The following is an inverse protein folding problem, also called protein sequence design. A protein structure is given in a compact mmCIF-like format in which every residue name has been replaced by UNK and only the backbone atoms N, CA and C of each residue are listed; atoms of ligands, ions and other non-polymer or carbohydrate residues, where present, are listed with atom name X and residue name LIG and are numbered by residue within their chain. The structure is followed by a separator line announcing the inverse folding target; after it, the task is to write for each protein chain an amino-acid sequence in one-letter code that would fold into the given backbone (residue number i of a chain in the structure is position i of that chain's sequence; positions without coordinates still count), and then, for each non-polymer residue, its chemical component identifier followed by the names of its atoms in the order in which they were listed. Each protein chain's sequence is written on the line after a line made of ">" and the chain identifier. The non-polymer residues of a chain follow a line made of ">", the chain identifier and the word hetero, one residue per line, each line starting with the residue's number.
data_IF_180690458752
#
_entry.id   IF_180690458752
#
_cell.length_a   1.000
_cell.length_b   1.000
_cell.length_c   1.000
_cell.angle_alpha   90.00
_cell.angle_beta   90.00
_cell.angle_gamma   90.00
#
_symmetry.space_group_name_H-M   'P 1'
#
loop_
_entity.id
_entity.type
_entity.pdbx_description
1 polymer ?
#
# COMPACT_ATOMS: atom_id res chain seq x y z
N UNK A 1 14.98 -0.02 2.16
CA UNK A 1 14.82 -0.47 3.45
C UNK A 1 13.86 -1.87 3.29
N UNK A 2 12.09 -1.93 2.68
CA UNK A 2 11.56 -3.13 3.02
C UNK A 2 12.15 -4.13 1.57
N UNK A 3 12.24 -3.11 0.50
CA UNK A 3 13.49 -4.00 -0.65
C UNK A 3 14.46 -4.48 -0.31
N UNK A 4 15.63 -4.07 0.13
CA UNK A 4 17.07 -4.36 0.82
C UNK A 4 16.53 -5.20 2.01
N UNK A 5 15.41 -5.35 3.10
CA UNK A 5 15.57 -6.33 3.69
C UNK A 5 15.27 -7.74 3.16
N UNK A 6 14.16 -7.78 1.91
CA UNK A 6 13.68 -8.85 1.81
C UNK A 6 15.16 -9.41 0.84
N UNK A 7 15.91 -8.80 0.05
CA UNK A 7 17.15 -9.12 -0.82
C UNK A 7 18.11 -10.08 0.49
N UNK A 8 18.49 -9.37 1.42
CA UNK A 8 18.97 -10.40 3.07
C UNK A 8 18.41 -11.05 3.38
N UNK A 9 17.45 -11.34 3.48
CA UNK A 9 16.51 -12.24 3.84
C UNK A 9 16.29 -13.52 3.05
N UNK A 10 16.45 -13.64 1.82
CA UNK A 10 16.17 -14.48 0.63
C UNK A 10 17.97 -14.68 -0.18
N UNK A 11 18.55 -13.75 0.55
CA UNK A 11 20.10 -14.67 0.40
C UNK A 11 20.42 -13.67 -1.33
N UNK A 12 19.89 -12.86 -1.74
CA UNK A 12 19.53 -12.98 -2.84
C UNK A 12 20.56 -11.47 -3.05
N UNK A 13 21.13 -11.52 -5.04
CA UNK A 13 22.25 -10.53 -5.12
C UNK A 13 21.22 -9.62 -4.82
N UNK A 14 22.70 -8.05 -3.94
CA UNK A 14 21.63 -6.79 -4.09
C UNK A 14 21.15 -6.28 -5.46
N UNK A 15 20.48 -5.96 -5.63
CA UNK A 15 19.94 -5.06 -6.45
C UNK A 15 18.70 -4.35 -5.88
N UNK A 16 19.12 -3.95 -4.73
CA UNK A 16 17.98 -2.96 -4.11
C UNK A 16 17.83 -1.62 -4.87
N UNK A 17 19.21 -1.23 -5.37
CA UNK A 17 19.15 0.39 -5.64
C UNK A 17 18.21 0.52 -7.24
N UNK A 18 18.18 -0.74 -8.09
CA UNK A 18 17.47 -0.86 -9.40
C UNK A 18 16.36 -0.82 -9.31
N UNK A 19 15.93 -1.62 -8.44
CA UNK A 19 14.77 -1.98 -7.73
C UNK A 19 13.79 -0.77 -7.20
N UNK A 20 14.41 -0.11 -6.61
CA UNK A 20 14.03 1.47 -5.50
C UNK A 20 13.76 1.85 -6.77
N UNK A 21 15.08 2.39 -7.66
CA UNK A 21 14.65 3.31 -8.86
C UNK A 21 13.57 2.96 -9.97
N UNK A 22 13.31 1.47 -10.41
CA UNK A 22 11.68 1.25 -10.92
C UNK A 22 10.61 2.14 -9.92
N UNK A 23 10.73 1.42 -8.55
CA UNK A 23 9.69 1.68 -7.76
C UNK A 23 9.27 3.47 -7.67
N UNK A 24 10.36 3.97 -7.75
CA UNK A 24 10.15 5.55 -7.64
C UNK A 24 9.77 5.97 -9.23
N UNK A 25 10.26 5.58 -10.29
CA UNK A 25 9.89 5.91 -11.59
C UNK A 25 7.92 5.03 -12.09
N UNK A 26 7.82 3.98 -11.47
CA UNK A 26 5.96 3.75 -11.26
C UNK A 26 5.66 5.06 -10.63
N UNK A 27 5.84 4.91 -9.66
CA UNK A 27 5.31 6.28 -8.29
C UNK A 27 4.91 7.20 -9.06
N UNK A 28 6.20 7.92 -9.42
CA UNK A 28 6.00 9.15 -10.80
C UNK A 28 4.85 8.91 -11.64
N UNK A 29 5.36 8.24 -12.64
CA UNK A 29 3.93 7.72 -13.59
C UNK A 29 2.91 7.46 -13.14
N UNK A 30 2.07 6.93 -11.95
CA UNK A 30 0.99 6.82 -11.24
C UNK A 30 0.53 7.94 -10.87
N UNK A 31 1.26 8.89 -10.17
CA UNK A 31 1.26 10.28 -9.48
C UNK A 31 0.46 11.26 -10.61
N UNK A 32 0.55 10.40 -12.01
CA UNK A 32 0.30 11.88 -12.89
C UNK A 32 -0.99 12.06 -13.08
N UNK A 33 -1.28 13.37 -13.77
CA UNK A 33 -2.47 14.17 -13.70
C UNK A 33 -4.02 13.28 -14.04
N UNK A 34 -3.39 12.22 -14.93
CA UNK A 34 -4.85 11.56 -15.82
C UNK A 34 -4.83 10.24 -15.00
N UNK A 35 -4.44 9.89 -13.44
CA UNK A 35 -4.72 9.03 -12.76
C UNK A 35 -5.27 9.39 -11.32
N UNK A 36 -6.07 8.51 -11.16
CA UNK A 36 -7.01 8.11 -9.88
C UNK A 36 -6.27 7.18 -8.83
N UNK A 37 -5.65 7.03 -7.71
CA UNK A 37 -5.79 6.19 -7.01
C UNK A 37 -5.93 6.08 -5.61
N UNK A 38 -6.89 4.99 -5.23
CA UNK A 38 -7.18 4.90 -4.06
C UNK A 38 -6.33 3.58 -3.55
N UNK A 39 -5.76 4.03 -2.27
CA UNK A 39 -5.04 3.02 -1.26
C UNK A 39 -6.01 2.91 -0.26
N UNK A 40 -5.81 1.53 0.47
CA UNK A 40 -6.73 0.80 1.35
C UNK A 40 -5.35 0.09 2.01
N UNK A 41 -5.33 0.90 3.81
CA UNK A 41 -4.45 0.38 4.34
C UNK A 41 -4.72 -0.42 5.67
N UNK A 42 -4.92 -1.45 6.27
CA UNK A 42 -4.89 -2.13 7.86
C UNK A 42 -3.69 -1.03 8.82
N UNK A 43 -4.22 -0.66 9.68
CA UNK A 43 -3.30 0.16 10.50
C UNK A 43 -2.30 -0.55 11.41
N UNK A 44 -2.76 -1.70 11.22
CA UNK A 44 -1.07 -2.85 11.11
C UNK A 44 -0.15 -2.29 10.41
N UNK A 45 0.06 -2.02 9.50
CA UNK A 45 0.81 -1.39 8.04
C UNK A 45 1.59 -0.15 8.67
N UNK A 46 0.73 0.69 9.68
CA UNK A 46 1.70 1.84 10.40
C UNK A 46 2.15 1.65 11.54
N UNK A 47 2.36 0.74 11.99
CA UNK A 47 2.93 0.53 13.04
C UNK A 47 4.24 -0.68 13.04
N UNK A 48 4.52 -1.35 11.73
CA UNK A 48 5.12 -2.22 11.04
C UNK A 48 6.67 -1.74 10.29
N UNK A 49 7.36 -1.56 10.96
CA UNK A 49 9.01 -0.95 10.74
C UNK A 49 9.68 -2.12 10.07
N UNK A 50 10.45 -1.22 9.12
CA UNK A 50 11.36 -2.15 8.07
C UNK A 50 12.83 -1.21 8.09
N UNK A 51 12.99 -0.57 9.18
CA UNK A 51 13.97 0.80 9.21
C UNK A 51 13.85 1.34 10.71
N UNK A 52 14.63 2.19 10.55
CA UNK A 52 14.98 3.03 11.81
C UNK A 52 13.50 4.05 12.16
N UNK A 53 13.44 4.21 13.42
CA UNK A 53 12.29 4.95 13.56
C UNK A 53 12.38 6.54 12.95
N UNK A 54 13.54 7.44 12.35
CA UNK A 54 13.57 8.10 11.81
C UNK A 54 13.00 7.62 10.00
N UNK A 55 13.30 6.64 9.81
CA UNK A 55 13.04 6.59 8.51
C UNK A 55 11.53 6.02 8.42
N UNK A 56 10.95 5.74 8.93
CA UNK A 56 9.37 5.28 9.37
C UNK A 56 8.76 6.49 9.76
N UNK A 57 9.08 7.74 10.52
CA UNK A 57 8.52 8.97 10.51
C UNK A 57 8.09 9.53 9.58
N UNK A 58 9.58 9.51 8.12
CA UNK A 58 9.52 9.87 7.21
C UNK A 58 8.67 9.45 6.16
N UNK A 59 8.70 8.27 6.39
CA UNK A 59 7.46 7.05 5.44
C UNK A 59 6.06 7.75 5.88
N UNK A 60 5.74 7.78 7.00
CA UNK A 60 4.33 8.04 7.92
C UNK A 60 4.36 9.42 7.12
N UNK A 61 5.05 10.70 7.17
CA UNK A 61 5.07 11.98 6.83
C UNK A 61 4.72 12.12 5.51
N UNK A 62 5.68 11.34 4.45
CA UNK A 62 5.74 11.06 2.85
C UNK A 62 3.90 10.82 2.66
N UNK A 63 3.49 10.19 3.64
CA UNK A 63 1.94 9.15 3.58
C UNK A 63 1.31 10.35 3.81
N UNK A 64 1.44 11.03 4.99
CA UNK A 64 0.07 12.37 4.83
C UNK A 64 0.12 13.13 3.76
N UNK A 65 1.69 13.32 3.52
CA UNK A 65 1.88 14.81 2.03
C UNK A 65 1.09 14.09 0.84
N UNK A 66 0.85 12.89 0.89
CA UNK A 66 0.56 12.44 -0.39
C UNK A 66 -1.27 12.25 -0.35
N UNK A 67 -2.00 12.62 1.20
CA UNK A 67 -3.12 12.96 0.82
C UNK A 67 -3.64 13.88 0.88
N UNK A 68 -3.12 14.93 0.28
CA UNK A 68 -3.94 16.59 0.13
C UNK A 68 -3.23 16.35 -1.66
N UNK A 69 -3.35 15.19 -2.16
CA UNK A 69 -2.89 14.80 -3.71
C UNK A 69 -4.66 15.03 -3.95
N UNK A 70 -5.39 15.70 -4.90
CA UNK A 70 -6.33 16.01 -5.29
C UNK A 70 -6.45 14.02 -5.89
N UNK A 71 -5.92 13.53 -6.37
CA UNK A 71 -6.13 12.33 -7.39
C UNK A 71 -6.05 10.94 -6.73
N UNK A 72 -5.64 11.27 -5.28
CA UNK A 72 -4.79 10.30 -4.13
C UNK A 72 -6.33 10.14 -3.15
N UNK A 73 -6.71 9.09 -2.55
CA UNK A 73 -7.62 8.61 -1.78
C UNK A 73 -6.79 7.59 -1.31
N UNK A 74 -6.59 7.59 0.52
CA UNK A 74 -5.48 6.90 0.97
C UNK A 74 -6.75 6.36 2.45
N UNK A 75 -7.36 5.17 2.46
CA UNK A 75 -8.13 4.50 3.77
C UNK A 75 -7.52 4.21 4.46
N UNK A 76 -7.35 4.10 6.24
CA UNK A 76 -6.80 2.97 7.11
C UNK A 76 -8.08 2.34 7.50
N UNK A 77 -7.83 0.86 7.48
CA UNK A 77 -8.66 -0.04 8.41
C UNK A 77 -8.44 0.52 10.11
N UNK A 78 -9.48 0.80 10.51
CA UNK A 78 -8.83 0.56 11.96
C UNK A 78 -8.28 -0.57 12.59
N UNK A 79 -7.50 -1.41 14.04
CA UNK A 79 -7.17 -2.58 13.97
C UNK A 79 -8.52 -3.07 14.95
N UNK A 80 -9.35 -2.08 15.84
CA UNK A 80 -10.35 -2.44 16.56
C UNK A 80 -11.72 -3.00 15.71
N UNK A 81 -11.90 -2.71 14.66
CA UNK A 81 -13.57 -2.66 13.87
C UNK A 81 -13.33 -4.65 13.82
N UNK A 82 -14.86 -4.70 13.45
CA UNK A 82 -15.00 -6.13 13.31
C UNK A 82 -14.93 -5.89 11.83
N UNK A 83 -13.56 -7.05 11.04
CA UNK A 83 -13.63 -7.45 9.56
C UNK A 83 -14.54 -8.14 9.02
N UNK A 84 -15.01 -7.69 7.56
CA UNK A 84 -16.11 -8.76 7.07
C UNK A 84 -14.83 -9.26 5.94
N UNK A 85 -14.20 -8.41 5.16
CA UNK A 85 -13.08 -9.22 4.57
C UNK A 85 -12.02 -9.33 4.63
N UNK A 86 -11.35 -10.17 4.16
CA UNK A 86 -9.62 -10.16 4.48
C UNK A 86 -8.77 -10.52 3.06
N UNK A 87 -7.74 -9.56 3.21
CA UNK A 87 -6.54 -9.59 2.52
C UNK A 87 -5.64 -10.62 2.79
N UNK A 88 -5.64 -11.76 1.92
CA UNK A 88 -4.51 -12.23 3.30
C UNK A 88 -2.91 -11.99 2.04
N UNK A 89 -2.71 -11.06 1.39
CA UNK A 89 -1.95 -11.19 0.36
C UNK A 89 -2.33 -9.44 -0.20
N UNK A 90 -1.59 -8.24 -0.05
CA UNK A 90 -1.47 -7.24 -0.88
C UNK A 90 -2.13 -7.76 -2.46
N UNK A 91 -2.54 -6.86 -2.74
CA UNK A 91 -2.50 -6.65 -4.61
C UNK A 91 -3.19 -5.14 -4.85
N UNK A 92 -2.78 -5.16 -6.59
CA UNK A 92 -3.30 -4.03 -6.84
C UNK A 92 -4.03 -3.95 -8.34
N UNK A 93 -5.02 -3.14 -8.35
CA UNK A 93 -5.94 -3.55 -9.37
C UNK A 93 -5.26 -2.47 -10.25
N UNK A 94 -5.31 -2.65 -11.51
CA UNK A 94 -5.06 -1.64 -12.84
C UNK A 94 -6.29 -1.41 -13.73
N UNK A 95 -6.66 -0.23 -13.79
CA UNK A 95 -8.25 -0.46 -14.48
C UNK A 95 -9.16 -1.02 -14.59
N UNK A 96 -9.47 -2.03 -14.17
CA UNK A 96 -10.30 -3.33 -14.05
C UNK A 96 -9.87 -3.89 -14.89
N UNK A 97 -8.14 -3.99 -16.14
CA UNK A 97 -7.95 -4.88 -16.60
C UNK A 97 -7.05 -5.68 -16.36
N UNK A 98 -6.45 -5.99 -15.06
CA UNK A 98 -5.26 -6.79 -14.45
C UNK A 98 -5.43 -6.18 -12.98
N UNK A 99 -5.29 -7.36 -12.29
CA UNK A 99 -4.76 -7.46 -10.75
C UNK A 99 -3.14 -7.99 -10.50
N UNK A 100 -2.29 -7.35 -10.38
CA UNK A 100 -1.34 -7.78 -9.62
C UNK A 100 -1.29 -8.10 -8.11
N UNK A 101 -0.31 -9.71 -7.88
CA UNK A 101 -0.43 -9.57 -6.44
C UNK A 101 1.22 -10.35 -6.61
N UNK A 102 1.94 -10.17 -5.31
CA UNK A 102 3.53 -10.54 -5.11
C UNK A 102 3.35 -11.51 -4.08
N UNK A 103 4.18 -12.51 -3.46
CA UNK A 103 4.72 -13.72 -2.94
C UNK A 103 6.07 -13.84 -2.95
N UNK A 104 6.59 -14.15 -1.86
CA UNK A 104 8.24 -13.95 -2.16
C UNK A 104 9.28 -15.09 -2.96
N UNK A 105 8.09 -15.63 -3.52
CA UNK A 105 8.73 -16.94 -4.67
C UNK A 105 7.92 -16.30 -5.97
N UNK A 106 6.90 -15.66 -6.22
CA UNK A 106 6.47 -15.58 -7.63
C UNK A 106 5.38 -14.44 -7.42
N UNK A 107 5.60 -13.59 -8.71
CA UNK A 107 4.60 -12.49 -9.11
C UNK A 107 3.74 -12.83 -9.62
N UNK A 108 2.26 -12.94 -9.55
CA UNK A 108 1.01 -13.55 -10.51
C UNK A 108 0.40 -11.89 -10.33
N UNK A 109 0.34 -12.32 -12.16
CA UNK A 109 -0.77 -11.39 -12.87
C UNK A 109 -2.14 -11.95 -13.30
N UNK A 110 -3.34 -11.37 -12.73
CA UNK A 110 -4.66 -12.62 -13.25
C UNK A 110 -5.33 -10.74 -14.30
N UNK A 111 -5.83 -11.88 -15.19
CA UNK A 111 -6.56 -10.79 -16.29
C UNK A 111 -7.90 -11.61 -16.54
N UNK A 112 -7.97 -12.22 -16.06
CA UNK A 112 -9.35 -13.22 -16.05
C UNK A 112 -10.92 -12.33 -15.35
N UNK A 113 -11.61 -11.73 -16.68
CA UNK A 113 -12.75 -10.59 -15.82
C UNK A 113 -13.46 -11.60 -14.80
N UNK A 114 -13.67 -12.51 -14.57
CA UNK A 114 -14.25 -12.58 -13.46
C UNK A 114 -13.18 -12.69 -12.23
N UNK A 115 -12.15 -13.14 -12.56
CA UNK A 115 -11.07 -13.13 -11.08
C UNK A 115 -10.85 -11.34 -10.93
N UNK A 116 -10.72 -10.50 -11.87
CA UNK A 116 -10.45 -9.21 -11.40
C UNK A 116 -11.87 -8.86 -10.55
N UNK A 117 -13.47 -9.36 -11.18
CA UNK A 117 -14.21 -8.87 -10.61
C UNK A 117 -14.17 -9.18 -9.13
N UNK A 118 -13.45 -10.32 -8.43
CA UNK A 118 -13.85 -10.59 -7.10
C UNK A 118 -12.71 -9.87 -6.71
N UNK A 119 -11.35 -9.18 -6.81
CA UNK A 119 -11.21 -8.70 -6.38
C UNK A 119 -11.55 -7.43 -6.38
N UNK A 120 -11.84 -6.67 -7.21
CA UNK A 120 -12.80 -5.44 -7.14
C UNK A 120 -13.89 -5.51 -5.97
N UNK A 121 -14.65 -6.52 -5.78
CA UNK A 121 -15.92 -6.69 -4.78
C UNK A 121 -14.73 -6.47 -3.78
N UNK A 122 -14.00 -7.43 -3.55
CA UNK A 122 -12.82 -7.25 -2.10
C UNK A 122 -12.44 -5.80 -2.27
N UNK A 123 -12.10 -5.49 -2.94
CA UNK A 123 -11.74 -3.93 -2.73
C UNK A 123 -12.63 -2.99 -2.21
N UNK A 124 -13.80 -3.19 -2.90
CA UNK A 124 -15.20 -2.20 -2.28
C UNK A 124 -15.18 -2.60 -0.81
N UNK A 125 -15.17 -3.57 -0.27
CA UNK A 125 -15.63 -3.93 0.78
C UNK A 125 -14.40 -3.53 2.13
N UNK A 126 -13.07 -3.62 1.72
CA UNK A 126 -12.17 -2.92 2.12
C UNK A 126 -12.21 -1.64 2.66
N UNK A 127 -12.53 -0.73 1.36
CA UNK A 127 -12.89 0.53 1.38
C UNK A 127 -14.52 1.27 2.40
N UNK A 128 -15.17 0.11 2.11
CA UNK A 128 -16.52 0.40 3.60
C UNK A 128 -16.08 0.26 4.75
N UNK A 129 -14.64 -0.80 4.92
CA UNK A 129 -14.28 -0.89 6.12
C UNK A 129 -13.54 0.44 7.07
N UNK A 130 -12.61 1.20 6.18
CA UNK A 130 -11.99 1.90 5.70
C UNK A 130 -11.89 3.65 6.25
N UNK A 131 -11.22 4.07 7.45
CA UNK A 131 -11.64 5.46 7.30
C UNK A 131 -10.65 6.54 6.87
N UNK A 132 -11.61 7.56 6.05
CA UNK A 132 -10.69 8.39 5.37
C UNK A 132 -10.58 9.46 5.66
N UNK A 133 -10.05 10.87 5.04
CA UNK A 133 -9.92 11.80 5.25
C UNK A 133 -9.13 12.55 6.78
N UNK A 134 -10.22 13.82 7.58
CA UNK A 134 -9.21 13.90 8.90
C UNK A 134 -9.13 12.96 10.23
N UNK A 135 -10.00 11.62 9.70
CA UNK A 135 -9.74 10.42 10.59
C UNK A 135 -8.65 9.52 10.49
N UNK A 136 -8.82 9.10 8.81
CA UNK A 136 -7.22 8.60 8.75
C UNK A 136 -6.25 9.05 8.77
N UNK A 137 -5.84 10.78 8.76
CA UNK A 137 -4.87 11.18 9.26
C UNK A 137 -4.44 11.89 10.77
N UNK A 138 -5.48 11.69 11.91
CA UNK A 138 -5.42 11.10 12.87
C UNK A 138 -5.20 10.61 13.22
N UNK A 139 -4.88 9.34 12.89
CA UNK A 139 -4.62 8.04 13.19
C UNK A 139 -3.06 7.53 12.89
N UNK A 140 -2.70 8.09 11.57
CA UNK A 140 -1.21 8.50 11.53
C UNK A 140 -0.57 8.80 11.95
N UNK A 141 -1.07 10.19 12.24
CA UNK A 141 -0.33 11.11 13.44
C UNK A 141 -0.08 10.54 14.54
N UNK A 142 -1.44 9.78 15.41
CA UNK A 142 -0.96 9.30 16.46
C UNK A 142 -0.08 7.96 16.82
N UNK A 143 0.58 7.16 15.14
CA UNK A 143 1.24 6.30 14.79
C UNK A 143 2.25 6.88 14.88
N UNK A 144 2.36 8.32 14.16
CA UNK A 144 4.00 9.18 14.28
C UNK A 144 4.55 9.59 15.39
N UNK A 145 3.47 9.95 16.17
CA UNK A 145 3.62 10.24 17.95
C UNK A 145 4.71 9.50 18.89
N UNK A 146 4.21 8.32 18.49
CA UNK A 146 4.83 7.40 19.30
C UNK A 146 6.27 6.38 18.83
N UNK A 147 6.43 7.29 17.45
CA UNK A 147 8.03 7.15 17.41
C UNK A 147 9.21 7.83 17.55
#
# INVERSE_FOLDING_TARGET
>A
QMVTFWYAFLDAPDDADATVAMKAERTAIALGPAKRIAVVLGEQALHTRYGTPAEHADQLTHLLSLMHLPMVSVGVIPATIQRRAIATIGFWIFDNNAVALETPTAAIKVTRPQEIALYSAMFDQLQKEAIYGHDARQLIAKVLALL
#
